data_IF_573568708582
#
_entry.id   IF_573568708582
#
_cell.length_a   1.000
_cell.length_b   1.000
_cell.length_c   1.000
_cell.angle_alpha   90.00
_cell.angle_beta   90.00
_cell.angle_gamma   90.00
#
_symmetry.space_group_name_H-M   'P 1'
#
loop_
_entity.id
_entity.type
_entity.pdbx_description
1 polymer ?
#
# COMPACT_ATOMS: atom_id res chain seq x y z
N UNK A 1 79.90 -22.82 -14.74
CA UNK A 1 78.95 -23.04 -15.48
C UNK A 1 78.86 -22.50 -16.92
N UNK A 2 78.78 -23.65 -18.05
CA UNK A 2 78.93 -23.60 -19.58
C UNK A 2 77.52 -22.59 -19.68
N UNK A 3 77.82 -22.28 -21.02
CA UNK A 3 76.54 -21.42 -21.73
C UNK A 3 75.52 -22.92 -22.10
N UNK A 4 74.49 -22.56 -22.11
CA UNK A 4 73.40 -23.14 -23.09
C UNK A 4 73.10 -23.08 -23.93
N UNK A 5 73.54 -24.63 -24.80
CA UNK A 5 73.09 -25.01 -26.48
C UNK A 5 72.02 -23.85 -26.76
N UNK A 6 71.99 -23.44 -28.31
CA UNK A 6 70.95 -23.22 -28.79
C UNK A 6 70.15 -23.66 -29.61
N UNK A 7 68.55 -23.81 -29.38
CA UNK A 7 67.89 -24.69 -30.04
C UNK A 7 67.76 -24.66 -31.47
N UNK A 8 67.70 -25.59 -32.58
CA UNK A 8 67.13 -25.44 -33.23
C UNK A 8 66.00 -25.04 -34.25
N UNK A 9 65.93 -23.90 -34.73
CA UNK A 9 65.06 -22.79 -35.52
C UNK A 9 64.14 -24.00 -36.29
N UNK A 10 62.76 -23.35 -36.16
CA UNK A 10 62.08 -24.75 -37.30
C UNK A 10 62.11 -24.09 -38.55
N UNK A 11 61.47 -24.89 -39.16
CA UNK A 11 61.69 -24.87 -40.91
C UNK A 11 61.35 -23.81 -41.81
N UNK A 12 61.95 -22.65 -42.42
CA UNK A 12 61.30 -21.46 -42.55
C UNK A 12 59.82 -21.96 -43.74
N UNK A 13 59.68 -23.20 -44.43
CA UNK A 13 58.48 -23.13 -44.84
C UNK A 13 57.09 -23.54 -44.21
N UNK A 14 57.72 -23.95 -43.16
CA UNK A 14 56.48 -23.95 -41.74
C UNK A 14 55.73 -22.81 -41.16
N UNK A 15 56.83 -22.02 -41.16
CA UNK A 15 57.37 -20.49 -40.70
C UNK A 15 56.38 -19.61 -41.85
N UNK A 16 56.85 -19.94 -42.95
CA UNK A 16 55.73 -19.00 -43.73
C UNK A 16 54.34 -18.99 -44.14
N UNK A 17 54.35 -20.66 -43.86
CA UNK A 17 52.38 -21.35 -44.18
C UNK A 17 52.04 -20.30 -42.75
N UNK A 18 52.39 -20.67 -41.88
CA UNK A 18 51.67 -20.34 -40.65
C UNK A 18 51.47 -18.94 -40.80
N UNK A 19 52.43 -17.69 -41.26
CA UNK A 19 52.39 -16.47 -41.41
C UNK A 19 51.27 -16.10 -42.37
N UNK A 20 51.14 -16.85 -43.46
CA UNK A 20 50.63 -16.97 -44.46
C UNK A 20 48.41 -16.93 -44.15
N UNK A 21 48.51 -18.49 -43.44
CA UNK A 21 47.39 -18.24 -42.93
C UNK A 21 46.65 -17.49 -42.15
N UNK A 22 47.79 -16.80 -40.85
CA UNK A 22 47.43 -15.80 -40.25
C UNK A 22 47.24 -14.44 -40.89
N UNK A 23 47.99 -13.81 -42.23
CA UNK A 23 47.79 -13.10 -42.56
C UNK A 23 46.54 -12.93 -43.39
N UNK A 24 46.06 -14.00 -44.12
CA UNK A 24 44.41 -14.16 -45.05
C UNK A 24 43.68 -14.46 -44.05
N UNK A 25 43.60 -14.91 -42.79
CA UNK A 25 42.99 -14.82 -41.82
C UNK A 25 42.86 -13.79 -41.56
N UNK A 26 42.64 -12.25 -42.20
CA UNK A 26 42.37 -10.87 -41.57
C UNK A 26 41.52 -10.58 -40.73
N UNK A 27 42.72 -9.45 -39.81
CA UNK A 27 42.38 -9.43 -37.98
C UNK A 27 40.39 -9.60 -37.67
N UNK A 28 39.75 -10.40 -38.00
CA UNK A 28 38.41 -10.91 -37.29
C UNK A 28 38.38 -10.54 -35.62
N UNK A 29 39.66 -9.76 -35.42
CA UNK A 29 39.39 -9.33 -34.32
C UNK A 29 38.96 -7.56 -34.20
N UNK A 30 37.42 -7.23 -34.31
CA UNK A 30 36.68 -6.12 -34.29
C UNK A 30 35.77 -5.71 -35.04
N UNK A 31 34.96 -6.22 -35.92
CA UNK A 31 33.86 -5.91 -35.91
C UNK A 31 32.79 -5.62 -34.33
N UNK A 32 33.17 -4.22 -34.36
CA UNK A 32 32.28 -4.38 -32.88
C UNK A 32 31.12 -4.22 -32.95
N UNK A 33 30.71 -5.12 -32.47
CA UNK A 33 29.14 -5.31 -32.35
C UNK A 33 28.16 -4.76 -31.73
N UNK A 34 27.54 -3.93 -32.64
CA UNK A 34 26.91 -2.50 -31.97
C UNK A 34 26.01 -2.84 -31.54
N UNK A 35 25.43 -2.09 -30.29
CA UNK A 35 23.86 -2.34 -29.98
C UNK A 35 22.50 -1.85 -30.68
N UNK A 36 22.03 -3.14 -31.80
CA UNK A 36 21.18 -2.55 -32.93
C UNK A 36 20.16 -2.11 -31.90
N UNK A 37 19.74 -0.69 -32.31
CA UNK A 37 18.46 -0.43 -32.09
C UNK A 37 17.69 0.00 -33.42
N UNK A 38 16.44 -0.73 -32.78
CA UNK A 38 15.09 -0.42 -34.06
C UNK A 38 14.64 0.74 -33.83
N UNK A 39 14.96 1.55 -33.42
CA UNK A 39 14.17 3.27 -33.16
C UNK A 39 14.92 4.09 -33.24
N UNK A 40 14.21 5.23 -34.55
CA UNK A 40 15.30 6.55 -34.80
C UNK A 40 15.51 7.28 -33.52
N UNK A 41 14.96 6.86 -32.60
CA UNK A 41 14.37 7.90 -31.48
C UNK A 41 15.21 7.77 -30.02
N UNK A 42 16.11 7.91 -29.68
CA UNK A 42 16.85 7.84 -28.33
C UNK A 42 15.96 7.82 -27.06
N UNK A 43 15.45 6.66 -26.23
CA UNK A 43 14.76 7.14 -24.80
C UNK A 43 15.93 6.74 -23.80
N UNK A 44 15.80 7.81 -22.68
CA UNK A 44 16.47 8.07 -21.50
C UNK A 44 16.63 6.48 -21.19
N UNK A 45 17.51 5.71 -20.58
CA UNK A 45 17.86 4.38 -20.30
C UNK A 45 16.99 4.29 -18.87
N UNK A 46 16.06 3.18 -18.82
CA UNK A 46 15.41 2.59 -16.96
C UNK A 46 16.50 3.07 -16.44
N UNK A 47 16.88 4.03 -15.14
CA UNK A 47 17.77 4.08 -13.92
C UNK A 47 17.40 3.05 -12.69
N UNK A 48 17.85 2.82 -11.90
CA UNK A 48 17.74 2.69 -10.80
C UNK A 48 17.53 4.04 -9.41
N UNK A 49 16.01 3.62 -9.13
CA UNK A 49 15.50 5.05 -8.69
C UNK A 49 15.34 4.55 -6.98
N UNK A 50 16.20 4.76 -6.17
CA UNK A 50 16.07 4.26 -4.79
C UNK A 50 15.39 4.48 -4.11
N UNK A 51 14.50 4.67 -3.40
CA UNK A 51 13.57 4.79 -2.09
C UNK A 51 14.58 5.56 -1.39
N UNK A 52 13.47 6.38 -0.67
CA UNK A 52 14.03 7.67 0.21
C UNK A 52 14.05 6.99 1.47
N UNK A 53 15.61 7.42 1.71
CA UNK A 53 16.03 7.07 2.78
C UNK A 53 16.60 7.90 4.16
N UNK A 54 15.88 8.59 4.81
CA UNK A 54 16.40 9.99 5.46
C UNK A 54 17.10 9.42 6.52
N UNK A 55 18.40 10.46 6.78
CA UNK A 55 19.48 10.10 7.84
C UNK A 55 18.44 10.21 9.63
N UNK A 56 17.89 10.79 9.55
CA UNK A 56 16.90 11.39 11.04
C UNK A 56 15.81 10.92 10.63
N UNK A 57 14.91 10.76 11.49
CA UNK A 57 13.06 10.85 11.68
C UNK A 57 13.15 12.80 11.91
N UNK A 58 11.59 12.66 10.71
CA UNK A 58 11.37 14.60 10.61
C UNK A 58 10.98 15.08 11.83
N UNK A 59 10.02 13.90 12.66
CA UNK A 59 9.33 13.60 13.68
C UNK A 59 9.91 13.17 14.50
N UNK A 60 10.21 13.34 16.46
CA UNK A 60 10.59 13.15 17.04
C UNK A 60 9.40 11.20 17.48
N UNK A 61 8.11 12.00 17.61
CA UNK A 61 7.25 10.80 18.44
C UNK A 61 6.09 11.35 17.12
N UNK A 62 5.07 10.29 16.68
CA UNK A 62 4.22 9.46 16.03
C UNK A 62 2.90 10.75 16.93
N UNK A 63 2.46 11.57 16.01
CA UNK A 63 1.36 11.91 16.46
C UNK A 63 -0.30 11.16 16.78
N UNK A 64 -0.57 11.43 18.19
CA UNK A 64 -1.74 10.44 18.75
C UNK A 64 -2.90 10.95 17.69
N UNK A 65 -4.24 9.61 17.53
CA UNK A 65 -5.17 9.73 16.98
C UNK A 65 -6.44 10.61 17.65
N UNK A 66 -6.36 11.84 17.00
CA UNK A 66 -7.89 12.45 17.89
C UNK A 66 -8.53 12.27 17.47
N UNK A 67 -9.23 11.09 16.57
CA UNK A 67 -10.53 10.27 16.15
C UNK A 67 -10.75 9.24 16.90
N UNK A 68 -10.85 9.23 17.78
CA UNK A 68 -10.94 7.57 19.08
C UNK A 68 -12.78 6.89 18.75
N UNK A 69 -13.08 5.83 19.45
CA UNK A 69 -14.27 5.59 19.74
C UNK A 69 -15.21 6.33 20.03
N UNK A 70 -14.79 7.04 21.52
CA UNK A 70 -15.49 7.91 22.34
C UNK A 70 -16.19 9.42 21.37
N UNK A 71 -14.53 9.45 20.80
CA UNK A 71 -15.25 11.22 19.76
C UNK A 71 -15.87 10.68 18.66
N UNK A 72 -15.98 10.07 18.35
CA UNK A 72 -16.84 9.19 16.75
C UNK A 72 -17.99 8.99 16.86
N UNK A 73 -18.36 8.15 17.98
CA UNK A 73 -19.88 8.41 19.07
C UNK A 73 -20.01 9.21 20.23
N UNK A 74 -20.69 10.40 19.62
CA UNK A 74 -20.89 11.32 20.81
C UNK A 74 -21.94 10.99 21.48
N UNK A 75 -23.28 10.90 21.56
CA UNK A 75 -24.59 10.44 21.84
C UNK A 75 -25.45 9.87 21.10
N UNK A 76 -26.35 8.97 21.93
CA UNK A 76 -27.67 8.55 21.38
C UNK A 76 -28.49 9.38 21.09
N UNK A 77 -29.43 9.78 20.07
CA UNK A 77 -30.62 10.05 19.87
C UNK A 77 -31.56 9.54 20.08
N UNK A 78 -32.47 10.02 21.31
CA UNK A 78 -33.73 9.90 21.89
C UNK A 78 -35.11 10.74 21.77
N UNK A 79 -34.97 10.59 20.40
CA UNK A 79 -35.97 11.19 19.97
C UNK A 79 -37.37 10.52 19.56
N UNK A 80 -38.90 10.50 19.60
CA UNK A 80 -39.99 9.87 19.57
C UNK A 80 -39.75 8.90 18.11
N UNK A 81 -39.37 9.66 17.14
CA UNK A 81 -38.69 8.49 15.46
C UNK A 81 -37.84 7.95 15.68
N UNK A 82 -36.54 7.94 16.77
CA UNK A 82 -35.36 7.06 16.99
C UNK A 82 -35.61 5.60 17.72
N UNK A 83 -37.05 6.32 18.69
CA UNK A 83 -36.93 5.02 19.85
C UNK A 83 -38.00 4.18 19.25
N UNK A 84 -38.99 4.80 18.48
CA UNK A 84 -39.61 3.64 17.35
C UNK A 84 -38.88 2.96 15.96
N UNK A 85 -37.55 3.49 16.25
CA UNK A 85 -36.62 2.71 15.34
C UNK A 85 -36.07 1.42 15.86
N UNK A 86 -35.33 2.20 17.20
CA UNK A 86 -35.32 1.03 17.75
C UNK A 86 -36.16 -0.43 18.06
N UNK A 87 -37.91 -0.30 18.14
CA UNK A 87 -38.77 -1.32 18.61
C UNK A 87 -39.06 -1.81 17.07
N UNK A 88 -39.27 -1.21 16.25
CA UNK A 88 -39.82 -1.60 14.59
C UNK A 88 -38.50 -2.47 14.02
N UNK A 89 -37.25 -1.72 13.77
CA UNK A 89 -36.16 -2.18 12.95
C UNK A 89 -34.70 -2.42 13.83
N UNK A 90 -35.01 -2.70 14.80
CA UNK A 90 -33.61 -3.33 15.29
C UNK A 90 -32.42 -2.52 15.32
N UNK A 91 -32.89 -0.81 15.09
CA UNK A 91 -31.96 0.23 14.72
C UNK A 91 -31.20 0.69 15.94
N UNK A 92 -30.38 1.29 16.45
CA UNK A 92 -29.89 2.61 16.94
C UNK A 92 -29.82 3.58 16.50
N UNK A 93 -29.92 4.93 16.92
CA UNK A 93 -29.79 5.79 16.23
C UNK A 93 -29.01 6.79 17.17
N UNK A 94 -27.49 7.16 16.66
CA UNK A 94 -26.18 8.02 16.84
C UNK A 94 -26.00 9.23 16.24
N UNK A 95 -25.38 10.05 17.47
CA UNK A 95 -25.15 11.54 17.05
C UNK A 95 -23.40 11.14 16.54
N UNK A 96 -23.56 11.51 15.45
CA UNK A 96 -21.92 11.16 15.75
C UNK A 96 -21.24 12.17 14.79
N UNK A 97 -19.30 11.88 14.95
CA UNK A 97 -18.71 12.95 14.21
C UNK A 97 -18.64 13.50 12.32
N UNK A 98 -18.88 14.39 12.50
CA UNK A 98 -19.06 14.64 10.53
C UNK A 98 -17.72 14.32 10.00
N UNK A 99 -16.44 14.18 10.58
CA UNK A 99 -15.42 13.11 10.05
C UNK A 99 -15.70 11.55 9.70
N UNK A 100 -16.31 11.11 10.60
CA UNK A 100 -16.42 9.84 10.59
C UNK A 100 -17.41 8.94 9.88
N UNK A 101 -16.80 7.81 9.05
CA UNK A 101 -17.15 7.06 7.83
C UNK A 101 -17.89 6.22 8.80
N UNK A 102 -18.70 5.45 7.50
CA UNK A 102 -19.58 4.19 8.26
C UNK A 102 -18.88 2.57 8.68
N UNK A 103 -17.51 2.47 8.17
CA UNK A 103 -16.69 1.49 8.94
C UNK A 103 -16.23 2.22 9.98
N UNK A 104 -15.79 3.24 10.22
CA UNK A 104 -15.45 3.60 11.63
C UNK A 104 -16.49 3.94 12.64
N UNK A 105 -17.53 3.96 12.11
CA UNK A 105 -18.84 4.30 13.05
C UNK A 105 -19.22 2.63 13.80
N UNK A 106 -18.91 1.29 12.61
CA UNK A 106 -19.17 0.17 12.85
C UNK A 106 -18.15 -0.54 13.70
N UNK A 107 -17.08 -0.05 13.36
CA UNK A 107 -16.19 -0.52 14.87
C UNK A 107 -15.99 -0.01 15.54
N UNK A 108 -16.59 1.74 16.05
CA UNK A 108 -16.46 2.23 17.15
C UNK A 108 -17.82 1.64 18.12
N UNK A 109 -18.94 1.41 17.25
CA UNK A 109 -20.30 0.90 18.14
C UNK A 109 -19.58 -0.80 18.27
N UNK A 110 -19.00 -1.54 17.67
CA UNK A 110 -18.77 -3.23 18.36
C UNK A 110 -17.76 -2.85 19.57
N UNK A 111 -16.53 -2.02 19.41
CA UNK A 111 -15.71 -1.68 20.74
C UNK A 111 -16.53 -1.08 22.31
N UNK A 112 -17.39 -0.13 21.51
CA UNK A 112 -17.73 0.46 22.80
C UNK A 112 -19.12 -0.35 23.53
N UNK A 113 -19.76 -1.09 23.06
CA UNK A 113 -21.04 -1.84 23.21
C UNK A 113 -20.84 -3.27 23.19
N UNK A 114 -20.07 -3.66 22.26
CA UNK A 114 -20.17 -5.11 21.93
C UNK A 114 -20.99 -6.05 21.06
N UNK A 115 -21.43 -4.79 20.34
CA UNK A 115 -22.55 -5.06 19.40
C UNK A 115 -21.98 -5.63 17.98
N UNK A 116 -22.52 -6.02 16.99
CA UNK A 116 -22.41 -5.97 15.77
C UNK A 116 -23.77 -5.89 14.92
N UNK A 117 -22.82 -4.47 14.28
CA UNK A 117 -24.04 -4.16 12.99
C UNK A 117 -23.90 -4.52 11.90
N UNK A 118 -25.41 -4.79 11.32
CA UNK A 118 -25.55 -5.62 10.14
C UNK A 118 -25.28 -3.97 8.96
N UNK A 119 -25.34 -3.33 9.06
CA UNK A 119 -25.73 -1.79 8.37
C UNK A 119 -25.31 -0.70 9.15
N UNK A 120 -25.05 0.49 8.38
CA UNK A 120 -25.25 1.77 9.03
C UNK A 120 -25.00 2.86 7.83
N UNK A 121 -26.18 3.71 8.06
CA UNK A 121 -26.24 4.53 7.06
C UNK A 121 -26.36 5.92 8.01
N UNK A 122 -25.81 6.99 7.26
CA UNK A 122 -25.55 8.23 8.07
C UNK A 122 -26.44 9.54 6.89
N UNK A 123 -26.39 10.29 7.60
CA UNK A 123 -26.94 12.12 7.02
C UNK A 123 -26.30 12.59 7.97
N UNK A 124 -26.11 14.37 7.12
CA UNK A 124 -25.85 15.03 7.82
C UNK A 124 -26.91 16.21 8.20
N UNK A 125 -27.03 16.48 9.25
CA UNK A 125 -28.47 17.46 9.55
C UNK A 125 -28.00 18.85 9.30
N UNK A 126 -29.27 19.40 9.14
CA UNK A 126 -29.17 21.02 9.07
C UNK A 126 -28.53 21.62 10.26
N UNK A 127 -28.66 20.87 11.89
CA UNK A 127 -27.69 21.39 12.77
C UNK A 127 -26.22 21.13 12.51
N UNK A 128 -25.86 20.59 11.91
CA UNK A 128 -24.04 20.50 11.08
C UNK A 128 -23.82 19.37 11.91
N UNK A 129 -24.64 18.42 12.73
CA UNK A 129 -24.28 17.20 12.86
C UNK A 129 -24.43 16.10 11.96
N UNK A 130 -23.36 14.62 12.61
CA UNK A 130 -23.99 13.52 11.60
C UNK A 130 -24.94 12.34 12.31
N UNK A 131 -26.36 12.08 11.86
CA UNK A 131 -27.16 11.11 12.21
C UNK A 131 -26.87 9.98 11.83
N UNK A 132 -26.48 8.84 12.70
CA UNK A 132 -26.06 7.28 12.08
C UNK A 132 -27.43 6.83 12.62
N UNK A 133 -27.91 5.71 11.72
CA UNK A 133 -28.78 4.90 11.97
C UNK A 133 -27.74 3.31 11.60
N UNK A 134 -27.80 2.95 12.69
CA UNK A 134 -27.13 1.64 13.15
C UNK A 134 -27.97 0.55 13.39
N UNK A 135 -27.98 -0.18 12.20
CA UNK A 135 -28.61 -1.63 11.93
C UNK A 135 -28.22 -2.63 12.00
N UNK A 136 -28.65 -3.24 13.85
CA UNK A 136 -27.94 -4.44 14.30
C UNK A 136 -28.16 -5.68 13.71
N UNK A 137 -27.34 -7.07 14.15
CA UNK A 137 -27.82 -8.18 13.48
C UNK A 137 -28.70 -8.66 14.34
N UNK A 138 -29.73 -9.81 13.51
CA UNK A 138 -30.50 -10.57 14.49
C UNK A 138 -30.06 -10.99 15.75
N UNK A 139 -28.89 -11.76 15.83
CA UNK A 139 -28.17 -11.84 17.47
C UNK A 139 -28.37 -11.01 18.44
N UNK A 140 -28.41 -9.68 18.37
CA UNK A 140 -28.11 -8.43 19.39
C UNK A 140 -29.38 -8.07 19.01
N UNK A 141 -30.54 -7.46 20.49
CA UNK A 141 -32.17 -6.74 20.24
C UNK A 141 -30.97 -5.14 20.75
N UNK A 142 -31.76 -4.45 19.98
CA UNK A 142 -31.79 -3.07 20.17
C UNK A 142 -32.32 -2.38 21.25
N UNK A 143 -33.30 -3.32 22.04
CA UNK A 143 -34.15 -2.54 23.12
C UNK A 143 -33.18 -2.70 24.40
N UNK A 144 -33.02 -3.96 24.39
CA UNK A 144 -31.97 -4.30 25.73
C UNK A 144 -30.26 -3.89 25.77
N UNK A 145 -29.52 -3.70 24.55
CA UNK A 145 -28.71 -2.59 24.10
C UNK A 145 -29.04 -1.33 25.00
N UNK A 146 -30.47 -0.70 24.51
CA UNK A 146 -30.77 0.72 24.64
C UNK A 146 -30.90 0.66 26.14
N UNK A 147 -31.36 0.04 26.92
CA UNK A 147 -31.13 -0.28 28.46
C UNK A 147 -30.20 -0.27 29.06
N UNK A 148 -29.42 -1.64 28.61
CA UNK A 148 -27.89 -1.28 28.84
C UNK A 148 -27.10 -0.05 28.75
N UNK A 149 -27.57 0.68 27.39
CA UNK A 149 -27.23 2.48 27.14
C UNK A 149 -27.47 3.36 28.42
N UNK A 150 -28.63 3.35 28.98
CA UNK A 150 -29.49 3.91 29.76
C UNK A 150 -30.47 5.14 29.22
N UNK A 151 -30.91 4.46 28.35
CA UNK A 151 -31.95 5.77 26.70
C UNK A 151 -33.27 5.34 27.13
N UNK A 152 -33.37 4.05 27.44
CA UNK A 152 -35.38 3.71 27.81
C UNK A 152 -35.00 3.68 29.46
#
# INVERSE_FOLDING_TARGET
MAPPAKGKKADAKTQAEKTAKAVKSGPTTGIKKKKIRTTTTFHRPRTLKKPRNPRYPRQSAPGRNKLDQYQILKYPLTTESAMKKIEDNNTLVFIVDIRADKKKIKDAVKKMYEIQAKKVNTLIRPDGTKKAYVRLTPDFDALDVANKIGII
#
